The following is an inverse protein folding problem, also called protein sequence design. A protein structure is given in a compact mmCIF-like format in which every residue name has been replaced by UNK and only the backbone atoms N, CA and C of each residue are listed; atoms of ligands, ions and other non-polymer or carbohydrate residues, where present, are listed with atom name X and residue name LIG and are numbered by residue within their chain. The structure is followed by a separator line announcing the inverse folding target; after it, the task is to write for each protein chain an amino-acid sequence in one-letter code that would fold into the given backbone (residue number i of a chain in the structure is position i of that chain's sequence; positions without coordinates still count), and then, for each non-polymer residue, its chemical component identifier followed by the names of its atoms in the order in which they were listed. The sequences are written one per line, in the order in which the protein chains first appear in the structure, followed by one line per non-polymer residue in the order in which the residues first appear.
data_IF_064923704484
#
_entry.id   IF_064923704484
#
_cell.length_a   1.000
_cell.length_b   1.000
_cell.length_c   1.000
_cell.angle_alpha   90.00
_cell.angle_beta   90.00
_cell.angle_gamma   90.00
#
_symmetry.space_group_name_H-M   'P 1'
#
loop_
_entity.id
_entity.type
_entity.pdbx_description
1 polymer ?
#
# COMPACT_ATOMS: atom_id res chain seq x y z
N UNK A 1 -18.00 0.85 1.52
CA UNK A 1 -17.45 2.46 2.26
C UNK A 1 -18.07 2.96 3.55
N UNK A 2 -17.68 3.37 4.45
CA UNK A 2 -18.39 3.99 6.04
C UNK A 2 -17.90 5.37 5.71
N UNK A 3 -18.70 5.70 5.85
CA UNK A 3 -19.25 7.13 6.00
C UNK A 3 -18.53 7.48 7.50
N UNK A 4 -17.71 8.55 7.26
CA UNK A 4 -17.13 8.70 8.58
C UNK A 4 -17.77 10.45 8.86
N UNK A 5 -18.35 11.19 9.96
CA UNK A 5 -18.69 13.06 9.79
C UNK A 5 -17.24 13.05 10.86
N UNK A 6 -16.88 14.39 11.04
CA UNK A 6 -15.69 14.97 11.63
C UNK A 6 -16.27 16.34 11.85
N UNK A 7 -16.27 16.76 13.21
CA UNK A 7 -16.38 18.01 13.09
C UNK A 7 -14.87 19.11 13.08
N UNK A 8 -14.98 19.71 12.05
CA UNK A 8 -13.73 20.85 12.06
C UNK A 8 -14.17 22.78 11.87
N UNK A 9 -12.79 23.00 12.31
CA UNK A 9 -13.00 24.26 12.42
C UNK A 9 -13.02 25.15 10.93
N UNK A 10 -14.12 26.41 11.43
CA UNK A 10 -14.08 26.28 10.17
C UNK A 10 -13.44 27.15 9.18
N UNK A 11 -11.88 27.63 9.70
CA UNK A 11 -10.99 28.11 9.44
C UNK A 11 -10.18 26.63 8.41
N UNK A 12 -9.93 25.78 9.14
CA UNK A 12 -9.11 24.66 8.49
C UNK A 12 -10.35 24.18 7.35
N UNK A 13 -11.42 24.32 7.37
CA UNK A 13 -12.48 23.53 6.25
C UNK A 13 -12.15 24.47 5.02
N UNK A 14 -12.11 26.52 5.70
CA UNK A 14 -11.76 26.97 4.63
C UNK A 14 -10.53 26.78 4.19
N UNK A 15 -9.63 26.17 4.77
CA UNK A 15 -7.92 25.75 4.26
C UNK A 15 -8.15 24.80 2.98
N UNK A 16 -8.88 23.85 3.41
CA UNK A 16 -9.01 22.22 2.68
C UNK A 16 -9.98 22.72 1.83
N UNK A 17 -11.10 23.39 1.54
CA UNK A 17 -11.53 23.88 0.48
C UNK A 17 -10.89 24.96 -0.85
N UNK A 18 -9.80 25.74 -0.05
CA UNK A 18 -8.85 26.62 -0.50
C UNK A 18 -8.00 25.63 -1.66
N UNK A 19 -7.42 24.26 -1.25
CA UNK A 19 -6.94 23.10 -1.97
C UNK A 19 -7.43 22.41 -2.18
N UNK A 20 -8.34 21.99 -2.26
CA UNK A 20 -9.03 21.26 -3.40
C UNK A 20 -9.83 22.36 -4.61
N UNK A 21 -10.15 23.33 -4.33
CA UNK A 21 -10.47 24.21 -5.53
C UNK A 21 -8.63 24.46 -6.85
N UNK A 22 -7.42 24.48 -5.32
CA UNK A 22 -6.22 24.82 -6.40
C UNK A 22 -5.84 23.75 -7.21
N UNK A 23 -6.33 22.26 -6.69
CA UNK A 23 -5.57 21.21 -6.95
C UNK A 23 -6.67 20.97 -7.80
N UNK A 24 -8.40 21.14 -8.03
CA UNK A 24 -9.10 20.56 -9.16
C UNK A 24 -9.90 19.01 -8.61
N UNK A 25 -9.57 18.64 -7.14
CA UNK A 25 -10.09 17.57 -6.48
C UNK A 25 -11.00 17.53 -5.91
N UNK A 26 -11.96 16.74 -5.45
CA UNK A 26 -12.72 16.94 -4.54
C UNK A 26 -12.36 16.57 -2.88
N UNK A 27 -12.90 17.32 -1.70
CA UNK A 27 -12.50 17.60 -0.97
C UNK A 27 -12.17 16.31 -0.05
N UNK A 28 -13.05 15.29 -0.40
CA UNK A 28 -13.11 13.85 -0.04
C UNK A 28 -12.05 13.32 -0.20
N UNK A 29 -11.21 13.63 -1.45
CA UNK A 29 -9.49 12.65 -1.70
C UNK A 29 -8.67 13.35 -1.52
N UNK A 30 -8.57 15.07 -1.24
CA UNK A 30 -7.87 15.86 -0.46
C UNK A 30 -7.26 15.32 1.44
N UNK A 31 -8.68 14.88 1.44
CA UNK A 31 -8.48 14.39 2.90
C UNK A 31 -7.92 13.13 3.10
N UNK A 32 -8.41 12.10 2.04
CA UNK A 32 -7.84 10.62 1.81
C UNK A 32 -6.92 10.77 1.86
N UNK A 33 -6.27 11.44 0.97
CA UNK A 33 -4.35 11.38 0.85
C UNK A 33 -3.36 11.90 1.79
N UNK A 34 -4.14 13.11 2.56
CA UNK A 34 -3.37 13.72 3.79
C UNK A 34 -3.58 12.60 5.39
N UNK A 35 -4.37 11.92 5.11
CA UNK A 35 -5.04 10.88 6.39
C UNK A 35 -3.90 9.62 5.97
N UNK A 36 -3.96 9.29 4.56
CA UNK A 36 -2.84 7.61 4.20
C UNK A 36 -1.39 8.12 4.29
N UNK A 37 -0.97 9.74 3.98
CA UNK A 37 0.20 10.14 4.17
C UNK A 37 0.87 10.39 5.24
N UNK A 38 0.10 10.36 6.18
CA UNK A 38 0.02 10.75 7.98
C UNK A 38 -0.18 9.40 8.67
N UNK A 39 -1.21 8.62 8.18
CA UNK A 39 -1.12 6.89 8.85
C UNK A 39 -0.87 5.97 8.45
N UNK A 40 -0.60 5.71 7.30
CA UNK A 40 0.16 4.53 6.45
C UNK A 40 2.21 4.78 6.73
N UNK A 41 2.35 4.51 7.93
CA UNK A 41 4.16 4.46 7.63
C UNK A 41 4.99 4.14 6.41
N UNK A 42 5.33 4.78 5.74
CA UNK A 42 6.28 3.66 4.69
C UNK A 42 7.23 3.40 5.01
N UNK A 43 7.11 2.60 5.90
CA UNK A 43 7.84 1.20 6.35
C UNK A 43 6.71 0.18 6.49
N UNK A 44 7.27 -1.10 5.83
CA UNK A 44 6.41 -2.08 6.56
C UNK A 44 6.91 -2.93 7.43
N UNK A 45 5.77 -3.25 8.36
CA UNK A 45 6.04 -4.25 9.65
C UNK A 45 7.10 -5.30 8.96
N UNK A 46 7.73 -5.39 9.42
CA UNK A 46 9.20 -6.96 9.73
C UNK A 46 8.40 -8.09 10.13
N UNK A 47 7.57 -7.63 10.68
CA UNK A 47 6.75 -8.91 11.33
C UNK A 47 5.64 -9.49 11.01
N UNK A 48 5.26 -8.48 9.88
CA UNK A 48 3.81 -8.89 9.16
C UNK A 48 3.69 -10.51 9.02
N UNK A 49 3.34 -11.29 9.23
CA UNK A 49 2.57 -12.44 8.94
C UNK A 49 3.14 -12.58 7.04
N UNK A 50 2.45 -11.69 6.15
CA UNK A 50 2.79 -11.66 5.29
C UNK A 50 4.22 -11.52 4.39
N UNK A 51 4.74 -10.96 4.72
CA UNK A 51 6.33 -11.01 4.77
C UNK A 51 7.23 -12.02 5.38
N UNK A 52 6.58 -12.65 6.70
CA UNK A 52 7.20 -13.93 7.16
C UNK A 52 6.88 -15.24 6.76
N UNK A 53 5.84 -14.93 6.08
CA UNK A 53 5.32 -16.50 5.54
C UNK A 53 6.10 -16.80 4.52
N UNK A 54 7.21 -17.91 4.80
CA UNK A 54 7.98 -18.86 4.22
C UNK A 54 7.15 -19.12 2.98
N UNK A 55 7.90 -19.14 1.69
CA UNK A 55 7.54 -19.54 0.17
C UNK A 55 6.44 -20.60 0.66
N UNK A 56 5.24 -19.77 -0.13
CA UNK A 56 3.91 -20.25 -0.04
C UNK A 56 4.10 -22.22 -1.20
N UNK A 57 5.53 -22.30 -1.44
CA UNK A 57 5.55 -23.43 -2.27
C UNK A 57 7.17 -24.19 -1.67
N UNK A 58 7.15 -25.15 -0.91
CA UNK A 58 8.56 -26.11 -0.79
C UNK A 58 8.50 -26.69 -2.57
N UNK A 59 9.90 -26.44 -3.06
CA UNK A 59 10.19 -27.54 -4.29
C UNK A 59 10.55 -29.00 -3.78
N UNK A 60 10.25 -29.61 -4.77
CA UNK A 60 10.51 -31.21 -4.49
C UNK A 60 11.87 -31.44 -3.50
N UNK A 61 11.70 -31.76 -2.40
CA UNK A 61 13.36 -31.89 -1.94
C UNK A 61 13.42 -30.77 -0.68
N UNK A 62 12.69 -29.83 -0.50
CA UNK A 62 12.38 -29.24 0.67
C UNK A 62 13.32 -27.95 0.76
N UNK A 63 14.07 -27.65 -0.14
CA UNK A 63 15.54 -26.60 -0.24
C UNK A 63 14.27 -25.46 -0.49
N UNK A 64 14.61 -24.09 0.44
CA UNK A 64 14.15 -22.85 0.15
C UNK A 64 13.97 -22.69 -1.35
N UNK A 65 12.88 -22.56 -2.25
CA UNK A 65 12.84 -21.94 -3.65
C UNK A 65 13.29 -21.15 -3.79
N UNK A 66 14.27 -20.10 -4.26
CA UNK A 66 13.99 -18.86 -4.66
C UNK A 66 13.23 -18.59 -5.98
N UNK A 67 12.33 -18.95 -6.38
CA UNK A 67 11.41 -19.40 -7.04
C UNK A 67 11.05 -17.62 -7.56
N UNK A 68 10.66 -16.72 -6.96
CA UNK A 68 11.06 -15.36 -7.31
C UNK A 68 12.17 -14.78 -7.58
N UNK A 69 13.05 -14.76 -8.04
CA UNK A 69 14.77 -14.46 -8.52
C UNK A 69 14.41 -15.79 -9.92
N UNK A 70 14.21 -16.48 -10.06
CA UNK A 70 14.58 -17.58 -10.94
C UNK A 70 12.97 -18.10 -11.80
N UNK A 71 12.12 -16.96 -11.45
CA UNK A 71 10.54 -17.07 -11.85
C UNK A 71 10.96 -17.58 -14.08
N UNK A 72 11.79 -16.90 -14.35
CA UNK A 72 11.80 -16.86 -15.97
C UNK A 72 12.43 -18.59 -16.41
N UNK A 73 13.29 -18.92 -15.64
CA UNK A 73 13.90 -20.69 -15.48
C UNK A 73 12.66 -21.73 -15.29
N UNK A 74 11.65 -21.07 -14.35
CA UNK A 74 10.63 -22.11 -14.13
C UNK A 74 9.47 -22.07 -15.01
N UNK A 75 8.86 -20.47 -15.05
CA UNK A 75 8.04 -20.83 -16.25
C UNK A 75 7.98 -21.14 -17.41
N UNK A 76 9.27 -20.58 -18.01
CA UNK A 76 9.73 -20.66 -19.35
C UNK A 76 10.77 -21.92 -20.41
N UNK A 77 11.62 -21.93 -18.78
CA UNK A 77 12.29 -23.38 -19.20
C UNK A 77 13.79 -22.68 -20.19
N UNK A 78 14.08 -21.35 -20.47
CA UNK A 78 15.16 -20.70 -20.97
C UNK A 78 16.74 -20.68 -19.91
N UNK A 79 16.88 -21.77 -19.95
CA UNK A 79 18.48 -20.97 -19.40
C UNK A 79 19.39 -20.45 -20.75
N UNK A 80 19.59 -19.26 -20.52
CA UNK A 80 21.04 -18.98 -21.07
C UNK A 80 21.95 -19.89 -21.79
#
# INVERSE_FOLDING_TARGET
MRLIQARVPDAEYELLKSRARKVGKPMQEIVREALRAHLLPDRVDPNDPIFQAFPVFRSRGGRKARTSERHDEVLYGEAP
#
